data_IF_320017741740
#
_entry.id   IF_320017741740
#
_cell.length_a   1.000
_cell.length_b   1.000
_cell.length_c   1.000
_cell.angle_alpha   90.00
_cell.angle_beta   90.00
_cell.angle_gamma   90.00
#
_symmetry.space_group_name_H-M   'P 1'
#
loop_
_entity.id
_entity.type
_entity.pdbx_description
1 polymer ?
#
# COMPACT_ATOMS: atom_id res chain seq x y z
N UNK A 1 56.75 8.84 71.73
CA UNK A 1 57.97 9.04 70.81
C UNK A 1 56.98 7.20 69.91
N UNK A 2 56.33 6.30 70.13
CA UNK A 2 56.08 5.24 69.40
C UNK A 2 54.42 5.79 68.96
N UNK A 3 53.86 6.31 69.47
CA UNK A 3 52.23 6.72 69.23
C UNK A 3 52.32 8.17 68.46
N UNK A 4 53.31 8.66 68.42
CA UNK A 4 53.75 10.31 67.38
C UNK A 4 54.14 9.67 66.29
N UNK A 5 54.98 8.89 66.29
CA UNK A 5 55.60 8.15 64.92
C UNK A 5 53.90 7.37 63.64
N UNK A 6 53.34 6.66 64.73
CA UNK A 6 51.92 6.36 64.28
C UNK A 6 51.04 7.32 63.56
N UNK A 7 51.00 8.31 64.48
CA UNK A 7 50.30 9.65 64.01
C UNK A 7 50.98 10.04 62.59
N UNK A 8 52.08 10.58 62.73
CA UNK A 8 52.66 10.95 61.39
C UNK A 8 52.58 9.76 60.55
N UNK A 9 52.88 8.76 60.54
CA UNK A 9 52.29 7.49 59.58
C UNK A 9 51.33 7.86 58.94
N UNK A 10 50.02 7.63 60.18
CA UNK A 10 48.37 7.97 59.71
C UNK A 10 48.20 9.00 58.86
N UNK A 11 48.88 10.10 58.71
CA UNK A 11 48.81 11.71 58.98
C UNK A 11 49.14 11.48 57.28
N UNK A 12 50.58 10.92 57.15
CA UNK A 12 50.96 10.35 55.51
C UNK A 12 50.21 9.73 54.66
N UNK A 13 49.81 8.63 55.38
CA UNK A 13 49.09 7.97 54.36
C UNK A 13 47.62 8.17 54.00
N UNK A 14 47.23 9.19 54.68
CA UNK A 14 45.83 9.79 54.27
C UNK A 14 46.45 10.71 53.27
N UNK A 15 46.94 11.69 53.20
CA UNK A 15 47.29 12.56 52.36
C UNK A 15 47.96 12.16 51.17
N UNK A 16 48.85 10.83 51.03
CA UNK A 16 49.15 10.32 49.70
C UNK A 16 47.63 9.41 49.71
N UNK A 17 46.96 9.11 50.30
CA UNK A 17 45.45 8.40 49.97
C UNK A 17 44.46 9.51 48.89
N UNK A 18 44.43 10.66 49.37
CA UNK A 18 44.01 11.73 49.03
C UNK A 18 44.31 12.64 47.64
N UNK A 19 45.83 12.05 47.54
CA UNK A 19 46.72 13.01 46.58
C UNK A 19 46.78 12.06 45.37
N UNK A 20 46.74 10.88 45.37
CA UNK A 20 46.17 9.49 44.67
C UNK A 20 44.96 9.42 44.04
N UNK A 21 43.38 9.51 44.49
CA UNK A 21 42.48 9.80 44.30
C UNK A 21 42.35 11.21 43.34
N UNK A 22 42.64 12.50 43.76
CA UNK A 22 42.79 13.51 43.29
C UNK A 22 43.29 13.16 41.72
N UNK A 23 44.64 12.52 41.71
CA UNK A 23 45.28 12.22 40.78
C UNK A 23 44.60 11.69 39.50
N UNK A 24 43.82 10.22 40.01
CA UNK A 24 43.39 9.51 39.28
C UNK A 24 42.20 9.98 38.99
N UNK A 25 41.36 10.70 39.59
CA UNK A 25 39.47 11.18 39.26
C UNK A 25 40.92 12.55 37.65
N UNK A 26 41.60 12.67 38.37
CA UNK A 26 42.08 13.85 36.94
C UNK A 26 42.00 13.28 35.50
N UNK A 27 43.28 12.08 35.64
CA UNK A 27 43.47 11.36 34.63
C UNK A 27 41.90 11.00 34.01
N UNK A 28 41.25 10.21 34.38
CA UNK A 28 39.47 9.82 34.52
C UNK A 28 39.16 11.16 33.45
N UNK A 29 38.81 12.05 34.01
CA UNK A 29 38.49 13.55 33.28
C UNK A 29 39.06 13.56 32.09
N UNK A 30 40.38 13.55 31.99
CA UNK A 30 41.33 14.16 31.09
C UNK A 30 40.72 12.93 29.54
N UNK A 31 41.30 11.57 30.59
CA UNK A 31 40.54 10.67 29.12
C UNK A 31 39.03 11.02 28.69
N UNK A 32 38.30 10.90 29.42
CA UNK A 32 36.65 11.23 28.98
C UNK A 32 36.72 12.17 28.61
N UNK A 33 37.42 13.50 28.47
CA UNK A 33 37.13 14.94 27.96
C UNK A 33 37.91 14.66 26.18
N UNK A 34 39.11 13.78 26.23
CA UNK A 34 39.67 13.33 24.98
C UNK A 34 39.09 12.40 23.96
N UNK A 35 38.16 11.80 24.82
CA UNK A 35 37.26 10.26 24.17
C UNK A 35 35.48 10.97 24.04
N UNK A 36 35.58 12.14 24.26
CA UNK A 36 34.27 13.18 24.07
C UNK A 36 33.52 13.12 22.51
N UNK A 37 32.95 12.11 22.09
CA UNK A 37 31.99 11.96 20.81
C UNK A 37 30.73 13.58 20.71
N UNK A 38 30.25 13.87 19.37
CA UNK A 38 29.83 14.88 19.20
C UNK A 38 28.43 13.36 18.73
N UNK A 39 27.67 13.19 19.78
CA UNK A 39 26.56 12.32 19.61
C UNK A 39 25.69 12.56 18.75
N UNK A 40 25.46 14.10 17.93
CA UNK A 40 24.54 14.14 17.30
C UNK A 40 24.61 13.74 15.88
N UNK A 41 25.72 13.24 15.86
CA UNK A 41 26.49 13.28 14.12
C UNK A 41 25.60 11.79 13.78
N UNK A 42 25.41 11.75 12.44
CA UNK A 42 24.67 10.93 11.53
C UNK A 42 25.42 9.80 12.23
N UNK A 43 24.54 8.70 12.45
CA UNK A 43 25.68 7.70 13.03
C UNK A 43 25.66 6.75 11.14
N UNK A 44 26.54 5.81 11.37
CA UNK A 44 26.90 4.75 10.16
C UNK A 44 25.36 4.01 10.02
N UNK A 45 24.35 3.94 9.23
CA UNK A 45 23.04 3.03 9.01
C UNK A 45 23.28 2.74 7.22
N UNK A 46 22.66 1.90 7.13
CA UNK A 46 21.94 1.45 5.87
C UNK A 46 20.72 2.63 5.61
N UNK A 47 20.35 2.77 4.29
CA UNK A 47 18.99 3.48 4.04
C UNK A 47 17.44 2.37 4.09
N UNK A 48 16.71 2.71 4.66
CA UNK A 48 15.99 2.12 4.71
C UNK A 48 14.99 2.08 3.58
N UNK A 49 14.48 0.97 3.17
CA UNK A 49 13.76 0.64 2.00
C UNK A 49 12.35 1.55 2.10
N UNK A 50 11.85 1.33 0.63
CA UNK A 50 10.91 2.00 0.41
C UNK A 50 9.44 1.60 -0.40
N UNK A 51 8.30 1.32 0.22
CA UNK A 51 6.95 0.84 -1.09
C UNK A 51 6.67 1.71 -2.19
N UNK A 52 6.73 0.34 -3.51
CA UNK A 52 6.08 1.78 -4.54
C UNK A 52 5.16 2.73 -4.04
N UNK A 53 5.06 3.78 -4.17
CA UNK A 53 3.55 4.65 -4.02
C UNK A 53 2.47 3.75 -4.78
N UNK A 54 2.73 3.03 -5.69
CA UNK A 54 1.26 2.08 -6.41
C UNK A 54 0.82 1.09 -5.24
N UNK A 55 2.11 0.45 -4.97
CA UNK A 55 1.70 -0.67 -3.95
C UNK A 55 0.99 0.33 -2.70
N UNK A 56 1.43 1.22 -2.23
CA UNK A 56 1.03 2.53 -0.91
C UNK A 56 -0.53 2.54 -1.21
N UNK A 57 -0.69 2.74 -2.44
CA UNK A 57 -2.45 3.25 -3.04
C UNK A 57 -3.03 1.85 -2.98
N UNK A 58 -2.89 0.82 -3.29
CA UNK A 58 -3.41 -0.49 -3.50
C UNK A 58 -3.53 -0.85 -1.93
N UNK A 59 -2.36 -1.07 -1.06
CA UNK A 59 -2.49 -1.43 -0.29
C UNK A 59 -3.77 -0.95 1.21
N UNK A 60 -3.69 0.91 0.47
CA UNK A 60 -4.34 1.68 1.21
C UNK A 60 -5.83 0.89 1.27
N UNK A 61 -5.74 1.28 -0.23
CA UNK A 61 -7.60 0.96 -0.78
C UNK A 61 -8.13 -0.53 0.05
N UNK A 62 -6.87 -1.60 -0.16
CA UNK A 62 -7.71 -3.01 0.50
C UNK A 62 -8.06 -3.02 1.50
N UNK A 63 -7.14 -2.04 2.73
CA UNK A 63 -7.47 -1.91 4.08
C UNK A 63 -9.07 -1.20 4.45
N UNK A 64 -8.94 -0.36 3.60
CA UNK A 64 -10.46 0.50 4.00
C UNK A 64 -11.46 -0.47 3.36
N UNK A 65 -11.47 -1.17 2.24
CA UNK A 65 -12.86 -2.02 2.20
C UNK A 65 -12.43 -3.16 2.51
N UNK A 66 -11.24 -3.68 3.01
CA UNK A 66 -11.62 -4.97 3.70
C UNK A 66 -12.12 -4.69 5.57
N UNK A 67 -11.84 -3.36 5.92
CA UNK A 67 -13.25 -3.07 7.00
C UNK A 67 -14.52 -3.17 6.78
N UNK A 68 -15.08 -2.85 5.56
CA UNK A 68 -16.23 -2.93 5.41
C UNK A 68 -16.64 -4.36 4.84
N UNK A 69 -15.43 -5.79 4.98
CA UNK A 69 -16.15 -6.98 4.90
C UNK A 69 -15.53 -7.53 3.24
N UNK A 70 -15.03 -6.94 2.65
CA UNK A 70 -14.99 -6.96 1.55
C UNK A 70 -13.13 -8.03 1.48
N UNK A 71 -13.24 -8.80 1.02
CA UNK A 71 -12.20 -10.07 1.00
C UNK A 71 -10.90 -9.50 -0.85
N UNK A 72 -9.74 -9.08 -0.48
CA UNK A 72 -9.08 -9.15 -1.17
C UNK A 72 -8.98 -10.46 -2.53
N UNK A 73 -9.08 -10.46 -3.90
CA UNK A 73 -9.18 -11.66 -4.74
C UNK A 73 -8.28 -11.30 -5.99
N UNK A 74 -7.09 -12.21 -6.22
CA UNK A 74 -6.67 -11.97 -7.16
C UNK A 74 -6.57 -13.22 -8.14
N UNK A 75 -6.05 -13.31 -9.65
CA UNK A 75 -6.40 -13.94 -10.31
C UNK A 75 -5.22 -13.69 -11.86
N UNK A 76 -5.14 -14.46 -12.61
CA UNK A 76 -4.11 -14.53 -13.82
C UNK A 76 -4.08 -13.25 -14.26
N UNK A 77 -3.29 -12.75 -14.92
CA UNK A 77 -2.67 -11.82 -16.08
C UNK A 77 -3.17 -11.78 -17.11
N UNK A 78 -2.67 -13.29 -17.80
CA UNK A 78 -3.28 -13.73 -19.02
C UNK A 78 -4.55 -14.64 -18.76
N UNK A 79 -5.68 -14.04 -19.37
CA UNK A 79 -6.68 -14.82 -19.57
C UNK A 79 -7.60 -15.11 -20.52
N UNK A 80 -8.25 -15.94 -21.13
CA UNK A 80 -8.75 -16.46 -21.61
C UNK A 80 -9.86 -15.64 -22.59
N UNK A 81 -10.29 -15.10 -23.58
CA UNK A 81 -11.38 -14.84 -24.32
C UNK A 81 -12.91 -14.45 -23.49
N UNK A 82 -12.92 -15.83 -23.12
CA UNK A 82 -14.01 -15.84 -22.38
C UNK A 82 -14.36 -15.10 -21.28
N UNK A 83 -13.90 -15.15 -20.12
CA UNK A 83 -13.48 -14.66 -19.09
C UNK A 83 -12.88 -13.10 -19.13
N UNK A 84 -12.22 -12.64 -19.98
CA UNK A 84 -12.17 -11.11 -20.10
C UNK A 84 -12.88 -10.28 -21.09
N UNK A 85 -14.15 -11.40 -21.33
CA UNK A 85 -14.58 -10.46 -22.81
C UNK A 85 -16.13 -11.33 -22.66
N UNK A 86 -16.44 -12.57 -23.22
CA UNK A 86 -17.77 -13.27 -23.65
C UNK A 86 -18.78 -12.98 -22.36
N UNK A 87 -18.26 -13.31 -21.01
CA UNK A 87 -18.65 -13.65 -19.94
C UNK A 87 -19.25 -12.14 -19.35
N UNK A 88 -18.46 -10.91 -19.71
CA UNK A 88 -18.64 -10.02 -19.55
C UNK A 88 -19.94 -9.02 -20.47
N UNK A 89 -20.28 -9.60 -21.21
CA UNK A 89 -21.21 -9.32 -22.56
C UNK A 89 -20.63 -8.12 -23.45
N UNK A 90 -19.29 -8.62 -24.09
CA UNK A 90 -18.48 -7.70 -24.54
C UNK A 90 -18.84 -8.73 -26.12
N UNK A 91 -19.37 -9.04 -26.78
CA UNK A 91 -19.65 -10.10 -28.11
C UNK A 91 -18.28 -9.84 -29.13
N UNK A 92 -18.09 -10.86 -29.69
CA UNK A 92 -16.95 -10.53 -30.99
C UNK A 92 -16.48 -9.40 -31.47
N UNK A 93 -17.80 -8.58 -32.14
CA UNK A 93 -17.88 -7.79 -32.95
C UNK A 93 -17.75 -6.11 -32.25
N UNK A 94 -17.57 -6.58 -30.80
CA UNK A 94 -17.45 -5.14 -29.80
C UNK A 94 -16.44 -4.11 -30.04
N UNK A 95 -16.23 -2.77 -30.16
CA UNK A 95 -15.06 -2.19 -30.57
C UNK A 95 -13.68 -2.33 -29.56
N UNK A 96 -14.52 -3.01 -28.36
CA UNK A 96 -13.50 -3.15 -27.09
C UNK A 96 -12.32 -4.60 -27.18
N UNK A 97 -12.79 -4.94 -28.27
CA UNK A 97 -12.12 -6.38 -28.49
C UNK A 97 -10.88 -5.85 -30.18
N UNK A 98 -10.91 -4.66 -30.28
CA UNK A 98 -9.96 -4.94 -31.69
C UNK A 98 -8.92 -4.79 -31.22
N UNK A 99 -7.89 -5.33 -32.31
CA UNK A 99 -6.30 -5.53 -31.98
C UNK A 99 -5.74 -4.39 -31.72
N UNK A 100 -6.17 -3.12 -31.82
CA UNK A 100 -5.41 -1.91 -31.43
C UNK A 100 -5.52 -1.57 -30.45
N UNK A 101 -6.34 -2.35 -29.49
CA UNK A 101 -6.72 -1.66 -27.92
C UNK A 101 -6.20 -2.95 -26.72
N UNK A 102 -6.38 -4.62 -27.27
CA UNK A 102 -5.60 -5.42 -26.72
C UNK A 102 -4.80 -6.21 -27.08
N UNK A 103 -3.65 -6.95 -26.09
CA UNK A 103 -2.99 -7.57 -26.54
C UNK A 103 -3.41 -8.94 -26.52
N UNK A 104 -3.24 -9.44 -27.77
CA UNK A 104 -3.65 -11.20 -28.36
C UNK A 104 -2.21 -11.44 -27.78
N UNK A 105 -2.16 -12.84 -27.51
CA UNK A 105 -1.27 -13.73 -27.41
C UNK A 105 -1.33 -14.93 -28.55
N UNK A 106 -2.42 -15.48 -28.50
CA UNK A 106 -3.23 -15.92 -29.52
C UNK A 106 -4.58 -16.11 -29.79
N UNK A 107 -5.23 -16.88 -30.67
CA UNK A 107 -7.05 -16.87 -30.78
C UNK A 107 -7.59 -16.77 -29.62
N UNK A 108 -6.89 -17.20 -28.75
CA UNK A 108 -8.24 -17.62 -27.44
C UNK A 108 -7.47 -16.58 -26.22
N UNK A 109 -6.28 -16.60 -26.24
CA UNK A 109 -5.97 -15.65 -24.73
C UNK A 109 -5.10 -14.42 -25.04
N UNK A 110 -5.55 -13.56 -23.92
CA UNK A 110 -5.18 -12.38 -23.97
C UNK A 110 -4.36 -11.70 -22.94
N UNK A 111 -3.69 -10.17 -22.69
CA UNK A 111 -3.00 -9.85 -21.48
C UNK A 111 -4.76 -9.11 -21.32
N UNK A 112 -4.93 -9.10 -19.65
CA UNK A 112 -6.30 -8.73 -19.49
C UNK A 112 -6.75 -7.23 -19.53
N UNK A 113 -7.69 -7.15 -19.99
CA UNK A 113 -7.45 -5.25 -19.98
C UNK A 113 -8.44 -4.59 -19.02
N UNK A 114 -8.88 -5.73 -17.71
CA UNK A 114 -9.60 -5.15 -16.70
C UNK A 114 -9.42 -6.45 -15.41
N UNK A 115 -9.64 -6.17 -14.12
CA UNK A 115 -9.63 -7.44 -13.34
C UNK A 115 -11.08 -8.11 -13.17
N UNK A 116 -11.89 -7.51 -14.24
CA UNK A 116 -13.23 -7.94 -14.25
C UNK A 116 -13.52 -10.05 -13.99
N UNK A 117 -12.22 -10.29 -14.80
CA UNK A 117 -12.08 -11.73 -15.32
C UNK A 117 -11.88 -12.68 -13.99
N UNK A 118 -11.46 -12.05 -12.39
CA UNK A 118 -11.68 -12.59 -10.90
C UNK A 118 -12.66 -12.33 -10.55
N UNK A 119 -13.49 -11.29 -11.13
CA UNK A 119 -15.22 -11.31 -10.74
C UNK A 119 -15.97 -12.47 -11.31
N UNK A 120 -16.00 -12.44 -12.00
CA UNK A 120 -16.23 -13.89 -13.31
C UNK A 120 -15.87 -15.21 -12.23
N UNK A 121 -15.11 -15.40 -12.15
CA UNK A 121 -14.28 -16.63 -11.77
C UNK A 121 -14.82 -16.95 -10.35
N UNK A 122 -14.95 -15.86 -9.47
CA UNK A 122 -15.61 -15.53 -8.40
C UNK A 122 -16.84 -16.09 -8.20
N UNK A 123 -17.45 -15.55 -9.45
CA UNK A 123 -19.44 -16.21 -9.34
C UNK A 123 -19.56 -17.37 -9.84
N UNK A 124 -18.17 -17.87 -10.03
CA UNK A 124 -18.48 -19.34 -10.72
C UNK A 124 -18.62 -20.42 -9.78
N UNK A 125 -17.58 -20.11 -8.80
CA UNK A 125 -17.14 -20.88 -7.75
C UNK A 125 -17.56 -20.88 -6.29
N UNK A 126 -18.28 -19.82 -6.22
CA UNK A 126 -19.15 -19.35 -4.54
C UNK A 126 -20.44 -18.45 -5.12
N UNK A 127 -21.10 -19.01 -4.60
CA UNK A 127 -22.97 -18.15 -3.96
C UNK A 127 -22.86 -17.42 -3.61
N UNK A 128 -23.55 -15.85 -4.11
CA UNK A 128 -24.42 -14.94 -2.71
C UNK A 128 -23.83 -15.06 -1.56
N UNK A 129 -23.83 -14.63 -0.48
CA UNK A 129 -23.41 -12.96 -0.65
C UNK A 129 -21.78 -13.07 -1.04
N UNK A 130 -21.60 -11.83 -2.14
CA UNK A 130 -19.90 -12.26 -2.26
C UNK A 130 -19.50 -10.49 -1.92
N UNK A 131 -18.65 -10.29 -1.49
CA UNK A 131 -17.73 -8.70 -1.18
C UNK A 131 -16.69 -9.14 -1.71
N UNK A 132 -15.89 -8.74 -2.98
CA UNK A 132 -14.52 -8.91 -2.95
C UNK A 132 -13.91 -7.46 -3.59
N UNK A 133 -12.86 -7.63 -3.73
CA UNK A 133 -11.81 -6.03 -4.15
C UNK A 133 -10.78 -7.24 -5.21
N UNK A 134 -10.41 -6.91 -6.20
CA UNK A 134 -9.56 -7.45 -6.99
C UNK A 134 -9.09 -6.42 -7.76
N UNK A 135 -7.74 -6.00 -7.08
CA UNK A 135 -5.93 -5.50 -7.43
C UNK A 135 -6.03 -6.35 -8.47
N UNK A 136 -5.10 -5.70 -9.39
CA UNK A 136 -4.59 -6.04 -10.69
C UNK A 136 -3.69 -5.30 -11.40
N UNK A 137 -2.58 -5.84 -12.14
CA UNK A 137 -2.02 -5.33 -13.13
C UNK A 137 -3.11 -5.60 -14.32
N UNK A 138 -3.10 -4.53 -15.27
CA UNK A 138 -3.92 -4.69 -16.35
C UNK A 138 -3.08 -4.70 -17.29
N UNK A 139 -3.70 -4.50 -19.19
CA UNK A 139 -3.14 -4.47 -19.98
C UNK A 139 -3.79 -3.50 -21.59
N UNK A 140 -3.20 -2.10 -21.94
CA UNK A 140 -3.54 -2.01 -23.26
C UNK A 140 -2.71 -1.38 -24.43
N UNK A 141 -2.81 -1.68 -25.68
CA UNK A 141 -2.09 -1.51 -26.55
C UNK A 141 -2.00 0.37 -26.82
N UNK A 142 -2.13 0.92 -25.85
CA UNK A 142 -2.37 3.04 -25.61
C UNK A 142 -0.76 3.21 -24.80
N UNK A 143 0.31 3.89 -25.79
CA UNK A 143 1.53 4.47 -25.30
C UNK A 143 1.54 6.04 -25.39
N UNK A 144 1.61 6.79 -24.73
CA UNK A 144 1.85 8.05 -24.83
C UNK A 144 1.95 8.60 -23.24
N UNK A 145 1.94 10.07 -23.20
CA UNK A 145 1.95 10.50 -22.16
C UNK A 145 1.71 10.25 -20.56
N UNK A 146 0.75 9.70 -20.94
CA UNK A 146 -0.65 9.75 -19.62
C UNK A 146 -0.92 7.99 -19.97
N UNK A 147 -0.59 7.43 -20.96
CA UNK A 147 -0.86 6.24 -20.71
C UNK A 147 -0.09 5.21 -20.71
N UNK A 148 0.69 4.56 -19.80
CA UNK A 148 1.24 2.93 -19.78
C UNK A 148 0.70 2.10 -20.12
N UNK A 149 1.05 1.47 -21.10
CA UNK A 149 0.79 0.13 -21.51
C UNK A 149 0.26 -1.29 -20.67
N UNK A 150 0.96 -0.98 -19.61
CA UNK A 150 0.93 -1.61 -18.37
C UNK A 150 0.34 -0.63 -16.80
N UNK A 151 -0.50 -0.78 -16.53
CA UNK A 151 -1.02 0.25 -15.07
C UNK A 151 -2.22 -0.77 -14.31
N UNK A 152 -2.29 -0.63 -13.07
CA UNK A 152 -3.26 -0.79 -11.85
C UNK A 152 -4.29 -0.78 -11.72
N UNK A 153 -5.41 -1.77 -11.60
CA UNK A 153 -6.75 -1.15 -11.77
C UNK A 153 -6.98 -2.06 -10.02
N UNK A 154 -7.96 -1.38 -9.74
CA UNK A 154 -8.89 -2.42 -8.68
C UNK A 154 -10.53 -2.13 -8.61
N UNK A 155 -10.84 -3.16 -8.65
CA UNK A 155 -12.32 -3.49 -8.70
C UNK A 155 -12.93 -4.24 -8.03
N UNK A 156 -14.12 -3.63 -7.39
CA UNK A 156 -14.58 -4.16 -6.34
C UNK A 156 -16.69 -4.85 -7.07
N UNK A 157 -17.01 -6.17 -6.76
CA UNK A 157 -18.03 -6.81 -6.27
C UNK A 157 -18.65 -6.62 -5.28
N UNK A 158 -19.94 -6.28 -5.15
CA UNK A 158 -21.20 -6.61 -4.08
C UNK A 158 -22.38 -7.31 -4.63
N UNK A 159 -22.62 -8.42 -3.99
CA UNK A 159 -23.84 -9.59 -4.68
C UNK A 159 -24.16 -9.67 -3.48
N UNK A 160 -25.96 -9.31 -3.62
CA UNK A 160 -26.49 -9.77 -2.12
C UNK A 160 -28.14 -9.33 -2.51
N UNK A 161 -28.96 -10.06 -1.53
CA UNK A 161 -29.92 -9.79 -2.47
C UNK A 161 -30.65 -8.58 -1.94
N UNK A 162 -30.31 -7.73 -1.19
CA UNK A 162 -30.70 -6.34 -0.71
C UNK A 162 -29.61 -5.05 -0.93
N UNK A 163 -29.40 -5.55 -2.11
CA UNK A 163 -27.97 -4.59 -2.48
C UNK A 163 -28.71 -3.08 -3.39
N UNK A 164 -28.53 -2.28 -3.06
CA UNK A 164 -29.12 -1.08 -4.00
C UNK A 164 -27.98 0.32 -4.00
N UNK A 165 -28.53 0.85 -5.22
CA UNK A 165 -27.46 1.82 -5.93
C UNK A 165 -27.13 2.94 -5.02
N UNK A 166 -28.27 2.92 -3.65
CA UNK A 166 -28.01 4.14 -2.90
C UNK A 166 -26.90 3.49 -1.91
N UNK A 167 -26.72 2.30 -1.64
CA UNK A 167 -25.47 1.77 -0.84
C UNK A 167 -24.20 1.88 -1.74
N UNK A 168 -24.25 1.73 -3.03
CA UNK A 168 -23.02 1.74 -3.89
C UNK A 168 -22.71 3.27 -3.79
N UNK A 169 -23.33 3.95 -4.01
CA UNK A 169 -23.32 5.29 -3.87
C UNK A 169 -22.71 5.98 -2.74
N UNK A 170 -23.19 5.34 -1.17
CA UNK A 170 -22.53 5.48 -0.41
C UNK A 170 -21.17 5.11 0.25
N UNK A 171 -20.86 3.79 -0.53
CA UNK A 171 -19.93 3.65 0.07
C UNK A 171 -18.21 3.72 -1.02
N UNK A 172 -19.22 4.58 -1.96
CA UNK A 172 -18.22 5.20 -3.15
C UNK A 172 -17.63 6.68 -2.43
N UNK A 173 -18.82 7.49 -1.91
CA UNK A 173 -18.72 8.26 -1.07
C UNK A 173 -17.79 8.33 0.18
N UNK A 174 -18.03 7.55 1.27
CA UNK A 174 -17.02 7.24 1.85
C UNK A 174 -15.86 6.88 1.74
N UNK A 175 -15.83 6.60 1.18
CA UNK A 175 -14.14 5.27 0.43
C UNK A 175 -12.97 7.18 -0.21
N UNK A 176 -13.86 7.71 -0.96
CA UNK A 176 -13.63 8.83 -1.54
C UNK A 176 -13.16 9.92 -0.54
N UNK A 177 -13.72 10.38 0.29
CA UNK A 177 -13.27 10.85 1.84
C UNK A 177 -12.80 10.52 2.75
N UNK A 178 -12.32 8.78 3.02
CA UNK A 178 -11.19 8.49 3.42
C UNK A 178 -9.90 8.08 2.76
N UNK A 179 -10.14 7.80 1.80
CA UNK A 179 -8.88 7.66 0.76
C UNK A 179 -8.15 9.19 0.17
N UNK A 180 -9.13 9.91 0.36
CA UNK A 180 -8.03 11.43 0.19
C UNK A 180 -8.10 12.62 1.97
N UNK A 181 -8.54 11.92 2.65
CA UNK A 181 -9.06 12.35 4.02
C UNK A 181 -9.42 14.17 4.05
N UNK A 182 -10.43 13.86 3.06
CA UNK A 182 -11.35 15.30 2.76
C UNK A 182 -12.86 14.93 3.00
N UNK A 183 -13.59 15.44 4.12
CA UNK A 183 -15.16 15.30 4.29
C UNK A 183 -15.69 16.18 3.10
N UNK A 184 -14.89 17.31 2.65
CA UNK A 184 -16.15 18.52 2.37
C UNK A 184 -15.64 18.21 0.35
N UNK A 185 -15.26 16.93 0.16
CA UNK A 185 -15.02 16.12 -0.96
C UNK A 185 -15.99 16.26 -1.74
N UNK A 186 -16.28 16.84 -2.77
CA UNK A 186 -17.59 17.28 -3.67
C UNK A 186 -17.24 16.22 -4.37
N UNK A 187 -18.47 14.75 -4.30
CA UNK A 187 -18.47 13.79 -4.68
C UNK A 187 -19.81 14.18 -5.88
N UNK A 188 -19.39 13.91 -7.12
CA UNK A 188 -20.56 14.12 -8.41
C UNK A 188 -20.75 12.54 -8.88
N UNK A 189 -21.88 12.13 -9.03
CA UNK A 189 -22.29 11.19 -9.74
C UNK A 189 -22.75 11.35 -11.16
N UNK A 190 -22.16 11.05 -12.13
CA UNK A 190 -22.87 10.86 -13.73
C UNK A 190 -22.97 10.16 -14.25
N UNK A 191 -24.05 9.53 -15.07
CA UNK A 191 -24.43 8.33 -15.68
C UNK A 191 -23.86 8.42 -17.10
N UNK A 192 -22.94 6.58 -16.83
CA UNK A 192 -22.22 6.15 -18.84
C UNK A 192 -22.61 5.12 -18.66
N UNK A 193 -22.38 5.05 -20.25
CA UNK A 193 -23.16 3.31 -20.50
C UNK A 193 -21.87 2.48 -20.26
N UNK A 194 -22.11 0.81 -19.83
CA UNK A 194 -21.41 -0.59 -19.97
C UNK A 194 -22.22 -1.53 -20.77
N UNK A 195 -21.64 -2.24 -21.47
CA UNK A 195 -21.63 -3.42 -21.91
C UNK A 195 -21.10 -4.23 -20.87
N UNK A 196 -22.63 -4.65 -19.92
CA UNK A 196 -23.19 -5.69 -19.19
C UNK A 196 -24.21 -5.74 -18.91
N UNK A 197 -24.59 -7.39 -18.29
CA UNK A 197 -26.41 -7.44 -18.30
C UNK A 197 -27.34 -7.13 -18.21
N UNK A 198 -27.06 -5.34 -17.35
CA UNK A 198 -28.12 -4.69 -16.87
C UNK A 198 -27.82 -3.54 -17.06
N UNK A 199 -28.83 -2.76 -16.69
CA UNK A 199 -28.74 -1.33 -17.52
C UNK A 199 -27.66 -0.43 -15.97
N UNK A 200 -26.40 -0.45 -15.83
CA UNK A 200 -25.47 0.05 -14.92
C UNK A 200 -24.35 0.45 -15.80
N UNK A 201 -24.26 2.27 -14.77
CA UNK A 201 -23.49 3.35 -15.55
C UNK A 201 -21.54 2.70 -14.19
N UNK A 202 -21.10 3.24 -15.18
CA UNK A 202 -19.53 4.09 -14.39
C UNK A 202 -19.89 5.49 -13.96
N UNK A 203 -18.64 5.57 -12.82
CA UNK A 203 -18.70 6.85 -12.38
C UNK A 203 -17.25 7.38 -12.35
N UNK A 204 -16.81 8.47 -13.09
CA UNK A 204 -15.50 8.51 -13.11
C UNK A 204 -15.51 9.86 -12.00
N UNK A 205 -14.72 10.29 -11.06
CA UNK A 205 -14.37 11.08 -10.09
C UNK A 205 -13.31 11.84 -10.54
N UNK A 206 -14.13 13.22 -11.40
CA UNK A 206 -12.92 14.22 -11.66
C UNK A 206 -12.93 14.63 -9.88
N UNK A 207 -11.44 14.90 -9.25
CA UNK A 207 -11.04 16.23 -9.02
C UNK A 207 -11.01 17.60 -9.43
#
# INVERSE_FOLDING_TARGET
MGAEINAVKQLLNEQIGERKETLQQAAIAAQLAAEALDVTLPGRREDLGALHPITRTIDRMAAYFAALGFEVVEGPEIEDDYHNFEALNIPAHHPARAMHDTFYIDDTHVLRTHTSGVQVRTMETREPPLRVICPGRVYRCDSDLTHSPMFHQVEGLLIDENVSFGQLKGIIQDFLHAFFEQDALAVRFRPLIFPSPSPRQRWTSNA
#
